data_IF_690342440793
#
_entry.id   IF_690342440793
#
_cell.length_a   1.000
_cell.length_b   1.000
_cell.length_c   1.000
_cell.angle_alpha   90.00
_cell.angle_beta   90.00
_cell.angle_gamma   90.00
#
_symmetry.space_group_name_H-M   'P 1'
#
loop_
_entity.id
_entity.type
_entity.pdbx_description
1 polymer ?
#
# COMPACT_ATOMS: atom_id res chain seq x y z
N UNK A 1 10.89 -4.36 20.27
CA UNK A 1 10.69 -4.89 19.19
C UNK A 1 10.61 -3.89 17.96
N UNK A 2 11.27 -4.11 16.91
CA UNK A 2 11.30 -3.61 15.78
C UNK A 2 10.56 -3.73 14.60
N UNK A 3 8.88 -3.06 14.93
CA UNK A 3 8.12 -3.19 13.70
C UNK A 3 8.32 -2.11 12.68
N UNK A 4 8.28 -3.25 11.12
CA UNK A 4 8.38 -1.75 10.15
C UNK A 4 7.10 -1.97 9.25
N UNK A 5 6.88 -0.71 9.51
CA UNK A 5 5.36 -0.54 8.85
C UNK A 5 4.90 -0.62 7.26
N UNK A 6 5.92 -1.01 6.97
CA UNK A 6 5.84 -1.63 5.06
C UNK A 6 5.98 -3.13 5.23
N UNK A 7 6.17 -3.78 6.09
CA UNK A 7 5.52 -5.17 6.15
C UNK A 7 4.16 -5.07 5.34
N UNK A 8 3.53 -4.59 5.62
CA UNK A 8 1.68 -4.86 5.82
C UNK A 8 1.72 -5.39 4.19
N UNK A 9 2.16 -5.09 3.42
CA UNK A 9 2.53 -5.86 2.07
C UNK A 9 2.80 -6.73 1.48
N UNK A 10 4.05 -7.20 2.44
CA UNK A 10 5.10 -8.60 2.81
C UNK A 10 4.02 -9.54 3.09
N UNK A 11 3.21 -9.37 4.27
CA UNK A 11 2.03 -10.17 4.07
C UNK A 11 0.95 -9.98 3.69
N UNK A 12 0.43 -9.33 2.85
CA UNK A 12 -0.77 -9.65 1.57
C UNK A 12 0.00 -10.54 0.67
N UNK A 13 1.47 -10.42 0.17
CA UNK A 13 2.01 -11.29 -0.60
C UNK A 13 1.95 -12.51 -0.19
N UNK A 14 2.85 -12.93 0.77
CA UNK A 14 2.41 -14.23 1.83
C UNK A 14 1.39 -14.99 2.11
N UNK A 15 0.00 -14.13 2.27
CA UNK A 15 -0.94 -14.51 2.27
C UNK A 15 -1.28 -15.34 0.97
N UNK A 16 -1.11 -14.77 -0.20
CA UNK A 16 -1.50 -15.08 -1.52
C UNK A 16 -0.86 -16.62 -1.78
N UNK A 17 0.71 -16.48 -1.60
CA UNK A 17 1.59 -17.58 -1.67
C UNK A 17 1.10 -18.99 -0.60
N UNK A 18 0.27 -18.70 0.14
CA UNK A 18 -0.05 -19.55 1.49
C UNK A 18 -1.50 -19.72 0.85
N UNK A 19 -2.00 -19.20 0.07
CA UNK A 19 -2.99 -20.04 -1.02
C UNK A 19 -4.51 -19.00 -0.72
N UNK A 20 -3.99 -18.02 0.01
CA UNK A 20 -5.70 -17.42 0.83
C UNK A 20 -6.05 -16.41 -0.52
N UNK A 21 -6.82 -16.67 -0.76
CA UNK A 21 -8.15 -15.82 -1.93
C UNK A 21 -7.69 -14.19 -2.14
N UNK A 22 -7.30 -13.98 -3.53
CA UNK A 22 -7.66 -12.32 -3.50
C UNK A 22 -8.56 -11.40 -2.44
N UNK A 23 -9.81 -12.21 -2.37
CA UNK A 23 -11.21 -11.46 -1.93
C UNK A 23 -10.64 -11.21 -0.73
N UNK A 24 -10.20 -13.00 -0.02
CA UNK A 24 -9.87 -12.94 1.40
C UNK A 24 -8.80 -11.89 1.85
N UNK A 25 -7.67 -11.57 1.07
CA UNK A 25 -6.82 -10.63 1.43
C UNK A 25 -7.06 -9.35 0.99
N UNK A 26 -7.67 -8.90 1.05
CA UNK A 26 -8.45 -7.71 0.23
C UNK A 26 -9.68 -7.10 1.32
N UNK A 27 -10.18 -7.97 1.90
CA UNK A 27 -11.03 -8.39 3.23
C UNK A 27 -10.01 -7.82 4.32
N UNK A 28 -9.28 -8.72 4.87
CA UNK A 28 -8.27 -8.17 5.39
C UNK A 28 -7.33 -7.09 5.90
N UNK A 29 -6.97 -6.70 4.83
CA UNK A 29 -6.08 -5.65 4.42
C UNK A 29 -6.61 -4.35 4.53
N UNK A 30 -7.77 -4.42 3.58
CA UNK A 30 -8.49 -3.25 3.43
C UNK A 30 -10.13 -3.08 3.93
N UNK A 31 -10.56 -3.90 3.69
CA UNK A 31 -12.13 -3.77 3.63
C UNK A 31 -12.41 -3.88 5.24
N UNK A 32 -11.72 -4.86 6.30
CA UNK A 32 -12.33 -5.23 7.58
C UNK A 32 -11.86 -3.74 8.51
N UNK A 33 -10.08 -3.43 7.87
CA UNK A 33 -9.89 -2.10 8.52
C UNK A 33 -10.82 -0.78 8.46
N UNK A 34 -11.80 -0.84 7.23
CA UNK A 34 -12.73 0.28 6.52
C UNK A 34 -13.56 0.25 7.20
N UNK A 35 -14.18 -0.97 8.07
CA UNK A 35 -15.65 -1.00 7.72
C UNK A 35 -15.35 -1.02 9.44
N UNK A 36 -14.79 -1.11 10.12
CA UNK A 36 -14.11 -0.71 11.68
C UNK A 36 -13.98 0.08 11.60
N UNK A 37 -12.72 1.32 11.07
CA UNK A 37 -12.54 2.44 11.42
C UNK A 37 -13.90 3.41 11.13
N UNK A 38 -14.46 3.39 10.25
CA UNK A 38 -15.99 3.55 9.79
C UNK A 38 -16.79 3.87 10.77
N UNK A 39 -16.76 3.03 11.94
CA UNK A 39 -17.93 3.36 12.68
C UNK A 39 -17.81 4.33 13.91
N UNK A 40 -16.53 5.12 13.45
CA UNK A 40 -16.27 6.48 14.45
C UNK A 40 -16.90 7.64 14.10
N UNK A 41 -16.93 7.24 12.63
CA UNK A 41 -17.91 8.36 11.72
C UNK A 41 -16.09 9.38 11.37
N UNK A 42 -15.00 9.12 11.46
CA UNK A 42 -14.20 10.17 11.74
C UNK A 42 -13.07 9.91 10.34
N UNK A 43 -13.79 8.50 9.67
CA UNK A 43 -13.11 8.07 8.12
C UNK A 43 -13.17 8.56 7.26
N UNK A 44 -12.76 9.59 6.22
CA UNK A 44 -12.76 10.11 5.20
C UNK A 44 -12.13 8.85 3.98
N UNK A 45 -12.84 8.91 2.96
CA UNK A 45 -11.91 8.30 2.35
C UNK A 45 -12.11 8.95 0.48
N UNK A 46 -13.42 9.71 0.76
CA UNK A 46 -12.98 10.67 -0.52
C UNK A 46 -11.39 11.92 -0.42
N UNK A 47 -10.66 11.10 -0.82
CA UNK A 47 -9.32 11.65 -0.87
C UNK A 47 -8.94 12.01 -2.33
N UNK A 48 -8.67 13.28 -2.09
CA UNK A 48 -8.51 14.09 -3.36
C UNK A 48 -7.00 13.71 -4.02
N UNK A 49 -6.89 13.39 -5.38
CA UNK A 49 -5.87 13.16 -5.93
C UNK A 49 -4.79 14.09 -5.44
N UNK A 50 -3.30 13.33 -5.56
CA UNK A 50 -1.82 14.54 -5.01
C UNK A 50 -1.44 14.62 -6.06
N UNK A 51 -1.03 15.66 -6.28
CA UNK A 51 -0.02 16.15 -7.70
C UNK A 51 1.41 15.40 -7.58
N UNK A 52 1.69 15.18 -8.81
CA UNK A 52 2.59 13.77 -8.66
C UNK A 52 4.36 14.23 -7.90
N UNK A 53 4.47 15.69 -7.58
CA UNK A 53 5.42 16.16 -6.79
C UNK A 53 5.01 16.77 -5.45
N UNK A 54 5.81 17.33 -4.65
CA UNK A 54 5.33 17.76 -3.42
C UNK A 54 6.40 18.67 -3.04
N UNK A 55 6.03 20.02 -2.95
CA UNK A 55 6.54 21.02 -2.52
C UNK A 55 7.91 21.63 -3.52
N UNK A 56 8.03 21.42 -4.86
CA UNK A 56 8.76 21.37 -5.69
C UNK A 56 10.10 20.32 -5.51
N UNK A 57 9.71 19.28 -4.94
CA UNK A 57 10.48 18.45 -4.99
C UNK A 57 10.80 17.60 -6.33
N UNK A 58 11.66 16.89 -7.00
CA UNK A 58 11.96 16.36 -8.25
C UNK A 58 11.28 14.77 -8.33
N UNK A 59 11.60 14.36 -6.86
CA UNK A 59 10.65 12.38 -6.29
C UNK A 59 9.29 12.20 -7.09
N UNK A 60 9.02 10.87 -7.73
CA UNK A 60 7.41 11.12 -8.07
C UNK A 60 6.50 10.16 -6.89
N UNK A 61 5.50 11.02 -6.50
CA UNK A 61 5.27 10.07 -5.67
C UNK A 61 4.36 8.38 -6.03
N UNK A 62 4.55 7.64 -5.15
CA UNK A 62 4.38 6.36 -5.35
C UNK A 62 5.02 5.69 -7.03
N UNK A 63 5.58 6.48 -7.73
CA UNK A 63 6.55 5.69 -8.34
C UNK A 63 7.31 4.43 -8.17
N UNK A 64 6.75 3.89 -9.26
CA UNK A 64 7.55 2.48 -8.69
C UNK A 64 9.16 2.62 -8.50
N UNK A 65 10.06 1.50 -8.01
CA UNK A 65 11.42 1.03 -8.46
C UNK A 65 11.82 1.22 -9.44
N UNK A 66 12.57 2.19 -10.55
CA UNK A 66 13.10 2.36 -11.29
C UNK A 66 13.21 0.81 -11.95
N UNK A 67 13.28 0.35 -13.19
CA UNK A 67 13.85 -1.38 -13.22
C UNK A 67 14.92 -0.63 -13.77
N UNK A 68 16.46 -2.07 -12.76
CA UNK A 68 17.35 -1.73 -12.64
C UNK A 68 18.04 -1.55 -14.09
N UNK A 69 19.56 -0.08 -14.55
CA UNK A 69 19.84 -0.41 -15.31
C UNK A 69 20.49 -1.67 -15.93
N UNK A 70 20.20 -2.21 -16.96
CA UNK A 70 21.20 -3.27 -17.16
C UNK A 70 22.34 -3.39 -16.58
N UNK A 71 23.46 -4.28 -15.91
CA UNK A 71 24.76 -4.37 -15.60
C UNK A 71 25.15 -4.86 -16.83
N UNK A 72 26.29 -4.12 -17.61
CA UNK A 72 26.85 -4.40 -18.49
C UNK A 72 26.81 -4.36 -20.03
N UNK A 73 27.76 -3.29 -20.10
CA UNK A 73 28.69 -3.37 -21.55
C UNK A 73 30.02 -4.21 -21.37
#
# INVERSE_FOLDING_TARGET
GRSDPLKTRKVGDLMLEEGFGEDDVDRVLWRNPVAFYGLSGRLDLDVTATAPTHEGNSVLRGAPAAEPLPTGA
#
